data_IF_147501263365
#
_entry.id   IF_147501263365
#
_cell.length_a   1.000
_cell.length_b   1.000
_cell.length_c   1.000
_cell.angle_alpha   90.00
_cell.angle_beta   90.00
_cell.angle_gamma   90.00
#
_symmetry.space_group_name_H-M   'P 1'
#
loop_
_entity.id
_entity.type
_entity.pdbx_description
1 polymer ?
#
# COMPACT_ATOMS: atom_id res chain seq x y z
N UNK A 1 -5.28 10.78 7.32
CA UNK A 1 -5.59 9.17 8.15
C UNK A 1 -4.95 8.56 9.90
N UNK A 2 -5.78 8.33 10.56
CA UNK A 2 -5.61 8.19 11.67
C UNK A 2 -4.22 6.81 11.88
N UNK A 3 -3.83 6.78 10.87
CA UNK A 3 -2.67 5.45 10.75
C UNK A 3 -1.68 6.38 10.52
N UNK A 4 -0.25 5.77 11.34
CA UNK A 4 0.97 6.37 11.06
C UNK A 4 1.72 5.78 10.56
N UNK A 5 1.70 4.43 10.63
CA UNK A 5 2.72 2.96 10.54
C UNK A 5 1.89 1.94 9.86
N UNK A 6 2.78 1.79 9.05
CA UNK A 6 2.33 0.27 8.21
C UNK A 6 3.82 -0.90 8.46
N UNK A 7 3.60 -1.98 9.27
CA UNK A 7 4.74 -2.42 9.75
C UNK A 7 4.58 -4.04 8.98
N UNK A 8 5.29 -3.76 7.74
CA UNK A 8 6.04 -4.87 7.09
C UNK A 8 7.32 -5.10 7.51
N UNK A 9 7.32 -7.21 7.45
CA UNK A 9 8.37 -7.62 7.29
C UNK A 9 9.55 -8.01 6.03
N UNK A 10 10.33 -7.91 5.46
CA UNK A 10 10.91 -7.57 4.60
C UNK A 10 10.81 -8.17 3.04
N UNK A 11 9.97 -9.22 3.49
CA UNK A 11 9.65 -10.00 2.39
C UNK A 11 7.99 -9.48 1.79
N UNK A 12 7.52 -8.40 2.21
CA UNK A 12 6.43 -7.76 1.93
C UNK A 12 7.07 -6.43 1.54
N UNK A 13 8.57 -5.43 1.99
CA UNK A 13 8.63 -5.00 1.53
C UNK A 13 9.31 -5.19 0.15
N UNK A 14 10.34 -6.48 -0.11
CA UNK A 14 10.64 -6.60 -1.42
C UNK A 14 9.40 -6.93 -2.52
N UNK A 15 8.17 -7.16 -1.97
CA UNK A 15 6.77 -7.23 -3.06
C UNK A 15 6.63 -5.83 -4.04
N UNK A 16 6.58 -4.54 -2.12
CA UNK A 16 6.40 -3.48 -2.66
C UNK A 16 7.65 -2.45 -3.52
N UNK A 17 8.76 -3.60 -4.06
CA UNK A 17 10.12 -2.68 -4.77
C UNK A 17 10.72 -1.85 -3.60
N UNK A 18 10.48 -2.22 -1.94
CA UNK A 18 11.37 -1.54 -1.17
C UNK A 18 12.27 -2.06 -0.31
N UNK A 19 13.75 -1.43 0.00
CA UNK A 19 14.60 -1.84 0.67
C UNK A 19 14.34 -2.39 1.99
N UNK A 20 14.84 -3.43 2.34
CA UNK A 20 14.19 -4.22 3.86
C UNK A 20 13.81 -2.86 5.23
N UNK A 21 14.73 -1.96 5.29
CA UNK A 21 15.01 -1.07 5.95
C UNK A 21 14.00 0.42 5.75
N UNK A 22 13.32 0.11 4.77
CA UNK A 22 12.42 1.50 4.21
C UNK A 22 11.33 1.79 5.26
N UNK A 23 11.20 2.73 6.04
CA UNK A 23 9.59 3.05 6.61
C UNK A 23 8.74 3.07 5.92
N UNK A 24 7.23 2.78 6.44
CA UNK A 24 6.26 2.54 5.74
C UNK A 24 5.49 3.47 5.94
N UNK A 25 4.47 4.68 5.50
CA UNK A 25 3.50 5.25 5.37
C UNK A 25 2.65 5.12 5.02
N UNK A 26 0.83 5.16 4.67
CA UNK A 26 0.28 4.68 4.18
C UNK A 26 0.42 6.01 2.47
N UNK A 27 1.20 7.32 2.53
CA UNK A 27 1.26 7.96 2.00
C UNK A 27 2.07 7.04 0.78
N UNK A 28 3.31 6.76 1.25
CA UNK A 28 4.19 5.81 0.46
C UNK A 28 3.84 5.11 -0.25
N UNK A 29 2.95 3.89 0.79
CA UNK A 29 1.95 2.68 0.16
C UNK A 29 1.11 3.11 -0.95
N UNK A 30 0.45 4.22 -0.71
CA UNK A 30 -0.02 4.80 -2.17
C UNK A 30 0.46 4.99 -3.44
N UNK A 31 1.73 5.78 -2.97
CA UNK A 31 2.70 6.45 -3.93
C UNK A 31 3.07 5.25 -5.00
N UNK A 32 3.37 3.90 -4.54
CA UNK A 32 4.07 2.59 -4.70
C UNK A 32 2.58 1.94 -5.60
N UNK A 33 1.58 1.80 -5.42
CA UNK A 33 0.18 1.31 -6.06
C UNK A 33 0.15 2.19 -7.78
N UNK A 34 -0.20 1.65 -8.64
CA UNK A 34 -0.55 1.69 -9.81
C UNK A 34 -1.33 2.49 -9.78
N UNK A 35 -1.52 4.08 -10.67
CA UNK A 35 -2.23 5.02 -10.25
C UNK A 35 -3.94 4.61 -10.02
N UNK A 36 -4.23 3.61 -11.70
CA UNK A 36 -5.95 3.42 -12.01
C UNK A 36 -6.27 2.41 -10.10
N UNK A 37 -5.29 1.82 -9.62
CA UNK A 37 -5.58 1.16 -8.10
C UNK A 37 -5.79 2.47 -6.57
N UNK A 38 -5.09 3.29 -7.03
CA UNK A 38 -4.80 4.07 -5.63
C UNK A 38 -6.13 4.99 -4.62
N UNK A 39 -7.19 5.24 -5.80
CA UNK A 39 -8.16 5.46 -4.98
C UNK A 39 -9.31 4.25 -4.31
N UNK A 40 -9.44 3.26 -5.40
CA UNK A 40 -9.87 2.63 -4.87
C UNK A 40 -9.34 1.73 -3.43
N UNK A 41 -8.12 1.89 -3.23
CA UNK A 41 -7.45 1.07 -2.33
C UNK A 41 -7.50 1.70 -0.75
N UNK A 42 -7.69 3.67 -1.69
CA UNK A 42 -8.28 4.35 -0.18
C UNK A 42 -9.15 4.01 0.08
N UNK A 43 -10.44 4.04 -0.63
CA UNK A 43 -11.43 3.49 -0.05
C UNK A 43 -11.87 2.09 0.73
N UNK A 44 -11.06 1.25 0.20
CA UNK A 44 -11.13 0.23 1.13
C UNK A 44 -10.59 0.32 2.36
N UNK A 45 -9.37 1.09 2.23
CA UNK A 45 -8.38 1.03 3.84
C UNK A 45 -9.54 2.17 4.87
N UNK A 46 -10.31 3.05 4.13
CA UNK A 46 -11.33 3.97 4.83
C UNK A 46 -12.36 3.09 5.34
N UNK A 47 -12.91 2.44 5.01
CA UNK A 47 -14.04 1.50 4.78
C UNK A 47 -13.47 0.27 6.36
N UNK A 48 -12.18 -0.17 5.58
CA UNK A 48 -12.08 -0.99 7.06
C UNK A 48 -12.09 -0.24 8.36
N UNK A 49 -11.16 1.08 8.29
CA UNK A 49 -10.69 2.10 9.39
C UNK A 49 -12.18 2.48 10.59
N UNK A 50 -12.70 2.81 9.11
CA UNK A 50 -14.30 3.54 9.79
C UNK A 50 -15.81 2.79 9.95
N UNK A 51 -15.62 1.64 9.21
CA UNK A 51 -16.86 1.13 9.10
C UNK A 51 -16.55 -0.15 9.56
N UNK A 52 -15.10 -0.58 9.74
CA UNK A 52 -14.85 -1.99 10.33
C UNK A 52 -15.34 -3.21 9.47
N UNK A 53 -15.14 -2.89 7.96
CA UNK A 53 -15.20 -3.66 7.05
C UNK A 53 -13.86 -4.59 6.80
N UNK A 54 -13.98 -5.96 6.22
CA UNK A 54 -12.70 -6.04 6.06
C UNK A 54 -12.05 -5.79 4.59
N UNK A 55 -10.80 -5.93 5.01
CA UNK A 55 -10.00 -5.37 3.72
C UNK A 55 -9.35 -6.40 3.10
N UNK A 56 -10.05 -6.72 1.62
CA UNK A 56 -9.55 -7.60 1.18
C UNK A 56 -9.54 -6.99 -0.81
N UNK A 57 -8.57 -6.60 -0.89
CA UNK A 57 -8.27 -6.21 -2.50
C UNK A 57 -7.12 -6.44 -2.88
N UNK A 58 -7.21 -6.52 -4.15
CA UNK A 58 -5.96 -7.22 -5.27
C UNK A 58 -5.67 -5.78 -5.94
N UNK A 59 -4.27 -5.26 -6.31
CA UNK A 59 -3.69 -4.17 -6.49
C UNK A 59 -2.41 -4.21 -7.36
N UNK A 60 -1.87 -3.42 -8.11
CA UNK A 60 -0.63 -3.68 -8.76
C UNK A 60 0.45 -2.54 -8.10
N UNK A 61 1.64 -3.09 -7.63
CA UNK A 61 2.48 -2.13 -7.55
C UNK A 61 3.24 -1.89 -8.64
N UNK A 62 4.45 -0.58 -8.66
CA UNK A 62 4.71 -0.31 -9.78
C UNK A 62 5.92 0.13 -9.12
N UNK A 63 7.17 -0.01 -9.48
CA UNK A 63 8.52 -0.24 -9.72
C UNK A 63 8.93 1.22 -9.75
N UNK A 64 10.17 1.50 -9.40
CA UNK A 64 10.93 3.06 -9.72
C UNK A 64 11.12 2.84 -11.12
N UNK A 65 11.27 2.33 -12.06
CA UNK A 65 11.57 1.70 -13.85
C UNK A 65 10.31 1.49 -14.11
N UNK A 66 8.71 1.87 -13.51
CA UNK A 66 7.54 1.29 -14.30
C UNK A 66 7.72 0.14 -14.64
N UNK A 67 7.86 -0.87 -13.73
CA UNK A 67 7.74 -1.91 -13.61
C UNK A 67 6.19 -2.76 -13.08
N UNK A 68 5.22 -2.79 -13.54
CA UNK A 68 4.16 -3.41 -12.42
C UNK A 68 4.25 -5.13 -12.23
N UNK A 69 3.47 -5.15 -10.99
CA UNK A 69 3.39 -6.52 -10.14
C UNK A 69 2.46 -6.13 -9.59
#
# INVERSE_FOLDING_TARGET
>A
MPLDKIVWNSRCKAHFWLPPEAEVDFELFYSILHPDDRERTREAVDACVWQGKIYDIEYRTVSPRNEVR
#
